data_IF_973314308710
#
_entry.id   IF_973314308710
#
_cell.length_a   1.000
_cell.length_b   1.000
_cell.length_c   1.000
_cell.angle_alpha   90.00
_cell.angle_beta   90.00
_cell.angle_gamma   90.00
#
_symmetry.space_group_name_H-M   'P 1'
#
loop_
_entity.id
_entity.type
_entity.pdbx_description
1 polymer ?
#
# COMPACT_ATOMS: atom_id res chain seq x y z
N UNK A 1 -0.16 10.39 5.99
CA UNK A 1 1.24 11.47 5.54
C UNK A 1 1.55 10.75 7.43
N UNK A 2 2.99 10.23 7.57
CA UNK A 2 3.65 9.67 8.42
C UNK A 2 4.70 10.73 9.25
N UNK A 3 4.58 10.10 10.21
CA UNK A 3 5.39 11.80 11.13
C UNK A 3 6.49 10.49 11.15
N UNK A 4 8.02 11.64 11.26
CA UNK A 4 9.25 12.03 11.10
C UNK A 4 9.54 10.75 12.14
N UNK A 5 9.01 10.32 13.31
CA UNK A 5 9.47 9.46 13.80
C UNK A 5 8.17 8.81 14.60
N UNK A 6 7.83 8.16 13.28
CA UNK A 6 6.56 6.99 13.39
C UNK A 6 6.54 6.10 14.17
N UNK A 7 5.94 5.70 15.16
CA UNK A 7 6.06 4.70 16.60
C UNK A 7 5.01 3.29 15.90
N UNK A 8 6.10 2.52 15.46
CA UNK A 8 5.88 0.96 14.98
C UNK A 8 5.91 -0.06 16.00
N UNK A 9 4.57 -0.57 16.99
CA UNK A 9 4.53 -1.07 18.49
C UNK A 9 3.87 -2.32 18.37
N UNK A 10 4.04 -2.99 18.95
CA UNK A 10 3.10 -4.25 19.17
C UNK A 10 2.31 -4.98 18.11
N UNK A 11 2.40 -5.30 17.25
CA UNK A 11 1.76 -5.43 16.04
C UNK A 11 1.76 -6.94 15.50
N UNK A 12 0.50 -7.15 15.72
CA UNK A 12 0.31 -8.26 15.62
C UNK A 12 0.11 -9.30 14.35
N UNK A 13 1.46 -10.07 13.75
CA UNK A 13 2.14 -10.70 12.39
C UNK A 13 0.83 -11.37 11.72
N UNK A 14 0.22 -11.94 11.70
CA UNK A 14 -1.21 -12.12 11.19
C UNK A 14 -2.10 -11.00 10.79
N UNK A 15 -2.54 -10.49 11.71
CA UNK A 15 -3.41 -8.97 11.48
C UNK A 15 -2.43 -7.98 10.35
N UNK A 16 -1.23 -8.09 10.51
CA UNK A 16 -0.32 -7.31 9.35
C UNK A 16 -0.15 -7.87 8.43
N UNK A 17 0.46 -9.32 8.64
CA UNK A 17 0.19 -9.92 6.76
C UNK A 17 -0.56 -10.19 6.11
N UNK A 18 -2.29 -10.08 7.14
CA UNK A 18 -3.49 -10.20 5.86
C UNK A 18 -3.96 -9.10 5.64
N UNK A 19 -3.45 -7.59 6.13
CA UNK A 19 -3.87 -6.29 6.13
C UNK A 19 -3.04 -6.09 4.89
N UNK A 20 -1.34 -6.45 4.58
CA UNK A 20 -0.16 -6.37 3.82
C UNK A 20 -1.17 -7.02 2.58
N UNK A 21 -1.31 -8.23 2.45
CA UNK A 21 -2.04 -8.91 1.42
C UNK A 21 -3.41 -8.24 0.68
N UNK A 22 -3.76 -7.62 1.38
CA UNK A 22 -5.11 -6.89 1.03
C UNK A 22 -5.05 -5.34 0.40
N UNK A 23 -3.88 -4.50 1.05
CA UNK A 23 -3.60 -3.22 0.45
C UNK A 23 -2.59 -3.41 -0.42
N UNK A 24 -1.51 -4.15 -0.71
CA UNK A 24 -0.65 -4.08 -1.39
C UNK A 24 -0.74 -5.47 -2.42
N UNK A 25 0.18 -5.39 -3.24
CA UNK A 25 0.58 -6.13 -4.77
C UNK A 25 1.76 -5.96 -5.06
N UNK A 26 2.50 -7.10 -4.49
CA UNK A 26 4.27 -7.17 -4.26
C UNK A 26 4.71 -7.56 -5.59
N UNK A 27 5.49 -6.27 -6.34
CA UNK A 27 6.22 -6.69 -7.36
C UNK A 27 7.33 -7.64 -7.54
N UNK A 28 7.80 -7.88 -6.18
CA UNK A 28 9.11 -8.85 -5.52
C UNK A 28 7.99 -10.43 -5.99
N UNK A 29 6.56 -10.83 -5.65
CA UNK A 29 5.86 -11.49 -6.05
C UNK A 29 5.50 -12.02 -8.27
N UNK A 30 5.48 -11.19 -8.27
CA UNK A 30 5.28 -11.37 -9.84
C UNK A 30 6.42 -11.82 -10.25
N UNK A 31 6.22 -12.75 -11.20
CA UNK A 31 7.27 -13.25 -11.75
C UNK A 31 7.94 -12.54 -13.13
N UNK A 32 9.51 -12.06 -13.23
CA UNK A 32 10.01 -11.35 -13.94
C UNK A 32 11.20 -11.81 -14.12
N UNK A 33 11.52 -11.08 -15.15
CA UNK A 33 12.57 -11.38 -16.35
C UNK A 33 13.54 -9.75 -15.61
N UNK A 34 14.94 -9.79 -15.17
CA UNK A 34 16.11 -8.60 -15.33
C UNK A 34 17.03 -8.65 -16.16
N UNK A 35 17.28 -8.14 -16.95
CA UNK A 35 18.28 -7.51 -18.20
C UNK A 35 18.73 -6.12 -17.03
N UNK A 36 20.55 -6.76 -17.23
CA UNK A 36 21.02 -5.84 -16.38
C UNK A 36 22.09 -5.18 -17.43
N UNK A 37 22.55 -3.85 -18.18
CA UNK A 37 23.44 -4.01 -19.12
C UNK A 37 24.32 -2.18 -18.77
N UNK A 38 25.32 -2.12 -19.53
CA UNK A 38 26.31 -1.14 -19.47
C UNK A 38 26.88 -0.79 -20.46
N UNK A 39 26.52 0.29 -21.09
CA UNK A 39 26.88 0.54 -22.29
C UNK A 39 26.45 -0.25 -23.63
N UNK A 40 24.86 -0.93 -23.20
CA UNK A 40 24.04 -1.64 -23.85
C UNK A 40 25.02 -3.32 -23.79
N UNK A 41 26.39 -3.37 -23.20
CA UNK A 41 26.45 -5.25 -23.21
C UNK A 41 25.63 -5.63 -22.12
N UNK A 42 25.04 -6.92 -22.02
CA UNK A 42 24.35 -7.19 -20.98
C UNK A 42 25.32 -8.38 -19.83
N UNK A 43 25.25 -7.61 -18.80
CA UNK A 43 25.72 -7.66 -17.46
C UNK A 43 24.86 -9.12 -16.52
N UNK A 44 23.40 -8.81 -16.87
CA UNK A 44 22.36 -9.53 -16.25
C UNK A 44 21.34 -10.00 -17.15
N UNK A 45 20.84 -11.17 -16.72
CA UNK A 45 20.13 -11.66 -17.82
C UNK A 45 19.04 -12.92 -16.92
N UNK A 46 18.29 -12.63 -16.18
CA UNK A 46 17.68 -13.20 -15.28
C UNK A 46 16.09 -13.91 -14.81
N UNK A 47 15.78 -14.90 -14.44
CA UNK A 47 13.91 -15.10 -14.29
C UNK A 47 14.41 -14.81 -12.99
N UNK A 48 13.17 -14.06 -11.73
CA UNK A 48 13.05 -13.57 -10.34
C UNK A 48 13.35 -15.07 -9.64
N UNK A 49 12.72 -16.60 -10.70
CA UNK A 49 12.68 -17.49 -10.10
C UNK A 49 13.75 -18.94 -10.28
N UNK A 50 14.63 -17.94 -11.16
CA UNK A 50 15.92 -18.87 -11.78
C UNK A 50 15.40 -20.14 -12.62
N UNK A 51 13.94 -19.94 -13.23
CA UNK A 51 13.55 -20.73 -14.31
C UNK A 51 14.24 -20.33 -16.03
N UNK A 52 14.40 -20.96 -17.28
CA UNK A 52 15.44 -21.23 -17.83
C UNK A 52 14.43 -19.87 -18.68
N UNK A 53 15.22 -19.43 -19.39
CA UNK A 53 14.60 -18.09 -20.59
C UNK A 53 14.44 -18.53 -21.60
N UNK A 54 13.82 -17.74 -22.78
CA UNK A 54 14.34 -17.64 -23.75
C UNK A 54 15.50 -16.23 -24.02
N UNK A 55 16.50 -16.34 -23.76
CA UNK A 55 17.54 -14.77 -24.18
C UNK A 55 17.25 -14.52 -26.04
N UNK A 56 16.69 -13.49 -25.88
CA UNK A 56 16.14 -13.06 -27.54
C UNK A 56 17.02 -11.71 -27.54
N UNK A 57 18.05 -11.50 -27.43
CA UNK A 57 18.38 -10.17 -27.18
C UNK A 57 20.27 -10.77 -26.79
N UNK A 58 20.94 -9.94 -27.74
CA UNK A 58 22.65 -10.18 -27.12
C UNK A 58 22.69 -8.89 -26.90
N UNK A 59 22.40 -7.37 -26.79
CA UNK A 59 22.76 -6.50 -26.33
C UNK A 59 21.45 -5.41 -26.11
N UNK A 60 21.63 -4.71 -25.64
CA UNK A 60 20.28 -3.47 -25.59
C UNK A 60 20.90 -1.95 -26.03
N UNK A 61 20.30 -2.13 -27.62
CA UNK A 61 20.56 -0.66 -27.79
C UNK A 61 19.82 0.32 -27.42
N UNK A 62 18.53 -0.01 -27.43
CA UNK A 62 16.92 0.60 -26.95
C UNK A 62 16.46 -0.26 -25.86
N UNK A 63 16.48 0.41 -24.53
CA UNK A 63 15.89 -0.28 -23.59
C UNK A 63 14.70 -1.19 -23.54
N UNK A 64 13.62 0.32 -24.46
CA UNK A 64 12.43 0.19 -24.38
C UNK A 64 11.69 -1.03 -25.43
N UNK A 65 12.40 -1.15 -26.63
CA UNK A 65 12.43 -1.66 -27.52
C UNK A 65 13.21 -3.55 -27.29
N UNK A 66 13.82 -3.31 -26.15
CA UNK A 66 14.38 -4.27 -25.65
C UNK A 66 13.62 -5.39 -24.57
N UNK A 67 13.21 -4.62 -23.61
CA UNK A 67 11.85 -5.05 -22.57
C UNK A 67 10.68 -5.47 -23.55
N UNK A 68 10.09 -4.91 -24.63
CA UNK A 68 9.42 -5.73 -25.07
C UNK A 68 9.23 -6.91 -25.81
N UNK A 69 10.43 -7.05 -26.70
CA UNK A 69 11.31 -8.34 -27.15
C UNK A 69 11.29 -9.18 -25.97
N UNK A 70 11.73 -9.07 -25.08
CA UNK A 70 11.85 -9.99 -23.76
C UNK A 70 10.89 -10.67 -23.38
N UNK A 71 9.82 -9.47 -23.23
CA UNK A 71 8.45 -9.67 -22.84
C UNK A 71 7.66 -10.92 -23.74
N UNK A 72 7.98 -10.77 -24.69
CA UNK A 72 7.29 -11.34 -26.04
C UNK A 72 7.74 -12.63 -26.01
N UNK A 73 8.82 -12.90 -26.15
CA UNK A 73 9.62 -14.02 -26.44
C UNK A 73 9.15 -15.35 -25.20
N UNK A 74 9.24 -14.22 -23.94
CA UNK A 74 8.99 -15.09 -22.60
C UNK A 74 7.62 -14.70 -22.22
N UNK A 75 6.44 -14.25 -22.49
CA UNK A 75 5.34 -13.71 -21.98
C UNK A 75 4.71 -15.28 -21.16
N UNK A 76 4.75 -16.27 -21.28
CA UNK A 76 4.28 -17.80 -20.65
C UNK A 76 4.82 -17.89 -19.20
N UNK A 77 5.77 -17.23 -19.06
CA UNK A 77 6.81 -17.31 -17.89
C UNK A 77 6.85 -15.74 -17.20
N UNK A 78 6.30 -14.92 -17.44
CA UNK A 78 6.46 -13.47 -16.76
C UNK A 78 5.12 -12.66 -16.71
N UNK A 79 5.23 -12.07 -15.86
CA UNK A 79 4.28 -10.60 -15.70
C UNK A 79 4.84 -9.61 -15.99
N UNK A 80 5.68 -9.30 -15.91
CA UNK A 80 6.79 -8.34 -16.66
C UNK A 80 8.26 -8.49 -16.87
N UNK A 81 8.60 -7.60 -18.05
CA UNK A 81 10.07 -7.60 -17.35
C UNK A 81 11.15 -6.21 -17.57
N UNK A 82 11.90 -6.12 -16.98
CA UNK A 82 12.93 -4.94 -16.35
C UNK A 82 14.19 -4.77 -16.73
N UNK A 83 14.18 -3.79 -17.47
CA UNK A 83 15.37 -3.58 -18.34
C UNK A 83 16.33 -2.35 -17.64
N UNK A 84 17.16 -2.75 -17.02
CA UNK A 84 18.24 -1.50 -16.33
C UNK A 84 19.62 -0.81 -17.27
N UNK A 85 19.73 0.41 -17.14
CA UNK A 85 20.96 0.81 -17.65
C UNK A 85 21.59 1.12 -16.00
N UNK A 86 22.70 0.45 -15.98
CA UNK A 86 23.70 0.81 -14.83
C UNK A 86 24.29 2.26 -14.17
N UNK A 87 24.32 2.69 -15.30
CA UNK A 87 24.54 4.27 -14.65
C UNK A 87 23.61 5.08 -14.39
N UNK A 88 22.14 4.96 -15.28
CA UNK A 88 20.91 5.48 -15.08
C UNK A 88 20.66 4.70 -13.74
N UNK A 89 20.56 4.12 -13.20
CA UNK A 89 20.48 2.91 -11.65
C UNK A 89 20.85 3.72 -10.67
N UNK A 90 22.61 3.65 -11.11
CA UNK A 90 23.22 4.76 -9.94
C UNK A 90 22.74 6.62 -9.50
N UNK A 91 22.75 7.06 -11.14
CA UNK A 91 22.36 8.23 -10.50
C UNK A 91 20.59 8.64 -10.51
N UNK A 92 19.85 7.54 -10.11
CA UNK A 92 18.83 7.58 -10.11
C UNK A 92 18.57 7.15 -8.00
N UNK A 93 19.48 6.60 -7.47
CA UNK A 93 19.67 5.94 -6.52
C UNK A 93 20.67 7.15 -5.69
N UNK A 94 21.71 7.75 -6.58
CA UNK A 94 22.34 9.03 -5.75
C UNK A 94 21.10 10.06 -5.68
N UNK A 95 20.03 10.23 -6.81
CA UNK A 95 19.20 11.15 -6.55
C UNK A 95 18.43 11.46 -5.22
N UNK A 96 17.68 10.50 -5.03
CA UNK A 96 16.44 10.29 -4.07
C UNK A 96 17.53 9.52 -2.87
N UNK A 97 17.98 9.40 -2.32
CA UNK A 97 18.65 9.36 -1.60
C UNK A 97 19.66 10.89 -0.80
N UNK A 98 20.24 11.52 -1.79
CA UNK A 98 21.16 12.96 -1.83
C UNK A 98 19.47 14.43 -1.67
N UNK A 99 18.34 13.67 -1.41
CA UNK A 99 16.98 14.54 -1.54
C UNK A 99 16.72 14.13 -0.10
N UNK A 100 17.35 13.29 0.61
CA UNK A 100 16.44 12.91 1.67
C UNK A 100 16.62 13.80 3.04
N UNK A 101 15.66 13.97 3.71
CA UNK A 101 16.11 14.76 4.83
C UNK A 101 15.81 14.03 6.24
N UNK A 102 16.06 14.25 7.42
CA UNK A 102 16.30 13.47 8.14
C UNK A 102 14.41 13.93 8.75
N UNK A 103 13.73 15.19 8.68
CA UNK A 103 12.35 16.07 9.57
C UNK A 103 11.73 15.54 8.33
N UNK A 104 11.61 14.80 7.23
CA UNK A 104 10.62 14.76 6.29
C UNK A 104 9.59 13.83 6.39
N UNK A 105 8.64 14.21 5.87
CA UNK A 105 7.55 12.76 6.27
C UNK A 105 7.87 11.64 5.17
N UNK A 106 7.57 10.19 5.75
CA UNK A 106 8.20 9.32 5.12
C UNK A 106 7.25 8.70 4.26
N UNK A 107 5.88 9.02 4.48
CA UNK A 107 4.84 9.16 2.62
C UNK A 107 5.07 9.87 1.54
N UNK A 108 6.00 11.26 1.90
CA UNK A 108 6.19 12.01 0.89
C UNK A 108 7.51 11.45 0.52
N UNK A 109 8.44 10.93 0.91
CA UNK A 109 9.63 10.41 0.90
C UNK A 109 9.45 9.48 -0.39
N UNK A 110 9.01 8.21 0.73
CA UNK A 110 8.76 6.78 -0.57
C UNK A 110 7.35 7.56 -2.13
N UNK A 111 6.54 8.41 -1.75
CA UNK A 111 6.16 8.66 -2.79
C UNK A 111 7.14 9.55 -4.22
N UNK A 112 7.61 10.40 -3.79
CA UNK A 112 8.52 11.41 -4.28
C UNK A 112 10.07 10.19 -4.95
N UNK A 113 10.15 9.11 -4.13
CA UNK A 113 11.42 7.96 -4.33
C UNK A 113 10.74 7.21 -6.05
N UNK A 114 9.62 6.96 -6.15
CA UNK A 114 9.03 6.20 -7.01
C UNK A 114 8.54 7.19 -8.22
N UNK A 115 8.19 8.71 -8.17
CA UNK A 115 7.57 9.56 -9.13
C UNK A 115 9.19 9.62 -9.78
N UNK A 116 10.34 9.50 -8.95
CA UNK A 116 11.42 9.85 -9.36
C UNK A 116 11.79 9.05 -10.81
N UNK A 117 11.15 7.54 -10.90
CA UNK A 117 11.31 7.03 -11.76
C UNK A 117 11.41 7.35 -13.11
N UNK A 118 10.00 8.01 -13.09
CA UNK A 118 9.46 8.97 -14.55
C UNK A 118 10.53 9.78 -14.79
N UNK A 119 11.38 10.75 -14.27
CA UNK A 119 12.64 10.84 -15.03
C UNK A 119 13.65 10.30 -15.38
N UNK A 120 13.83 9.23 -15.33
CA UNK A 120 14.55 7.81 -15.56
C UNK A 120 14.71 6.99 -16.68
N UNK A 121 13.20 7.61 -17.06
CA UNK A 121 12.81 6.57 -18.03
C UNK A 121 13.07 5.71 -19.39
N UNK A 122 14.34 6.54 -20.02
CA UNK A 122 15.40 5.87 -20.86
C UNK A 122 16.81 5.00 -20.10
N UNK A 123 16.15 5.02 -19.21
CA UNK A 123 17.68 3.89 -18.62
C UNK A 123 16.65 2.77 -17.72
N UNK A 124 15.91 3.05 -17.04
CA UNK A 124 15.13 2.15 -16.12
C UNK A 124 13.55 1.80 -16.79
N UNK A 125 13.49 0.87 -17.28
CA UNK A 125 12.52 0.63 -17.99
C UNK A 125 11.82 -0.77 -17.73
N UNK A 126 10.48 -1.04 -17.71
CA UNK A 126 9.49 -2.32 -17.62
C UNK A 126 8.50 -1.90 -18.41
N UNK A 127 8.24 -3.49 -18.93
CA UNK A 127 6.68 -3.55 -20.14
C UNK A 127 6.49 -4.64 -19.57
N UNK A 128 4.96 -4.65 -19.32
CA UNK A 128 4.29 -3.79 -20.34
C UNK A 128 3.65 -2.65 -19.73
N UNK A 129 4.26 -2.18 -19.17
CA UNK A 129 3.94 -0.61 -18.26
C UNK A 129 5.14 -0.07 -17.61
N UNK A 130 4.99 1.06 -17.55
CA UNK A 130 5.98 1.99 -16.59
C UNK A 130 6.54 2.05 -15.57
N UNK A 131 8.10 1.92 -14.94
CA UNK A 131 8.69 1.63 -14.34
C UNK A 131 8.70 1.89 -12.71
N UNK A 132 7.73 3.29 -12.77
CA UNK A 132 6.66 3.95 -11.43
C UNK A 132 5.56 3.05 -11.17
N UNK A 133 4.79 2.69 -12.38
CA UNK A 133 3.73 1.82 -11.98
C UNK A 133 4.09 0.36 -11.49
N UNK A 134 4.83 -0.16 -12.23
CA UNK A 134 5.40 -1.66 -12.25
C UNK A 134 6.50 -1.63 -11.08
N UNK A 135 7.14 -1.17 -10.81
CA UNK A 135 7.96 -1.21 -9.55
C UNK A 135 7.96 -0.87 -8.34
N UNK A 136 7.28 0.38 -8.75
CA UNK A 136 6.38 1.60 -7.27
C UNK A 136 5.61 0.67 -6.18
N UNK A 137 5.66 1.15 -5.27
CA UNK A 137 4.03 0.63 -4.25
C UNK A 137 2.65 0.09 -5.16
N UNK A 138 2.52 -0.84 -5.58
CA UNK A 138 1.53 -0.77 -6.15
C UNK A 138 0.65 -1.19 -4.86
N UNK A 139 -0.13 -0.18 -4.77
CA UNK A 139 -1.40 -0.40 -3.41
C UNK A 139 -2.86 -0.51 -4.58
N UNK A 140 -3.58 -1.77 -3.78
CA UNK A 140 -4.71 -1.89 -3.85
C UNK A 140 -5.74 -1.22 -3.26
N UNK A 141 -5.67 0.29 -3.22
CA UNK A 141 -6.66 1.20 -2.58
C UNK A 141 -7.46 2.03 -3.26
N UNK A 142 -7.23 1.91 -4.95
CA UNK A 142 -8.32 2.22 -5.82
C UNK A 142 -8.22 3.88 -5.46
N UNK A 143 -7.79 4.32 -5.12
CA UNK A 143 -7.44 6.16 -4.55
C UNK A 143 -6.04 6.20 -4.69
N UNK A 144 -5.44 7.84 -5.00
CA UNK A 144 -4.34 8.44 -5.15
C UNK A 144 -4.12 8.73 -3.80
N UNK A 145 -2.27 8.62 -3.26
CA UNK A 145 -1.92 9.69 -2.32
C UNK A 145 -2.70 10.91 -2.39
N UNK A 146 -2.88 11.56 -2.82
CA UNK A 146 -3.87 13.15 -2.44
C UNK A 146 -5.46 12.56 -2.33
N UNK A 147 -5.94 12.16 -2.66
CA UNK A 147 -7.18 11.47 -2.32
C UNK A 147 -7.31 10.99 -0.94
N UNK A 148 -6.40 9.95 -0.69
CA UNK A 148 -6.17 9.75 0.67
C UNK A 148 -6.04 10.87 1.32
N UNK A 149 -4.59 11.18 1.24
CA UNK A 149 -4.25 13.19 2.25
C UNK A 149 -5.54 13.93 2.76
N UNK A 150 -6.03 14.29 1.48
CA UNK A 150 -7.57 14.99 1.30
C UNK A 150 -8.50 14.61 2.49
N UNK A 151 -8.70 13.11 2.24
CA UNK A 151 -9.89 11.84 3.15
C UNK A 151 -9.48 12.72 4.33
N UNK A 152 -8.06 12.23 4.97
CA UNK A 152 -7.39 12.35 6.29
C UNK A 152 -7.70 13.75 6.63
N UNK A 153 -7.43 14.49 6.04
CA UNK A 153 -7.87 16.12 6.38
C UNK A 153 -9.10 16.43 6.52
N UNK A 154 -9.78 15.79 5.19
CA UNK A 154 -10.96 16.72 5.79
C UNK A 154 -12.13 15.52 7.15
N UNK A 155 -11.70 14.14 7.49
CA UNK A 155 -12.49 13.46 8.50
C UNK A 155 -12.12 13.12 9.46
N UNK A 156 -10.33 13.64 9.73
CA UNK A 156 -9.84 12.75 11.34
C UNK A 156 -9.56 13.90 11.59
N UNK A 157 -10.26 14.08 12.68
CA UNK A 157 -9.69 14.78 13.79
C UNK A 157 -7.94 15.12 14.47
N UNK A 158 -7.57 16.18 14.52
CA UNK A 158 -6.48 16.37 15.08
C UNK A 158 -6.42 15.43 16.78
N UNK A 159 -5.10 15.07 17.31
CA UNK A 159 -4.74 14.22 18.30
C UNK A 159 -5.61 13.10 18.42
N UNK A 160 -6.45 12.31 17.49
CA UNK A 160 -7.76 11.34 17.69
C UNK A 160 -6.39 10.10 16.80
N UNK A 161 -7.72 8.84 17.12
CA UNK A 161 -6.64 7.51 16.32
C UNK A 161 -8.16 7.47 15.54
N UNK A 162 -7.42 6.75 14.81
CA UNK A 162 -8.27 5.74 13.78
C UNK A 162 -8.05 4.20 13.72
N UNK A 163 -9.52 3.13 13.69
CA UNK A 163 -9.26 1.83 13.58
C UNK A 163 -10.10 1.59 12.33
N UNK A 164 -9.23 0.91 11.53
CA UNK A 164 -9.78 -0.27 10.20
C UNK A 164 -9.43 -2.03 11.17
N UNK A 165 -11.02 -2.42 11.14
CA UNK A 165 -10.70 -3.91 10.73
C UNK A 165 -11.88 -4.33 10.13
N UNK A 166 -11.21 -5.62 9.75
CA UNK A 166 -11.96 -6.82 9.05
C UNK A 166 -12.07 -7.81 9.33
N UNK A 167 -13.29 -8.30 9.33
CA UNK A 167 -13.64 -9.86 9.45
C UNK A 167 -13.64 -10.61 8.67
N UNK A 168 -13.30 -11.64 9.16
CA UNK A 168 -13.53 -13.32 8.35
C UNK A 168 -14.25 -14.46 9.44
N UNK A 169 -15.67 -14.53 9.14
CA UNK A 169 -16.62 -14.90 9.40
C UNK A 169 -16.59 -14.12 11.13
N UNK A 170 -16.72 -14.53 12.16
CA UNK A 170 -16.69 -13.65 13.34
C UNK A 170 -15.76 -13.46 13.68
N UNK A 171 -14.23 -13.63 13.11
CA UNK A 171 -13.21 -13.41 13.88
C UNK A 171 -12.57 -12.18 13.20
N UNK A 172 -12.03 -11.26 13.81
CA UNK A 172 -11.58 -9.54 13.67
C UNK A 172 -10.18 -10.21 12.79
N UNK A 173 -10.58 -10.64 11.63
CA UNK A 173 -8.96 -11.47 10.68
C UNK A 173 -7.85 -10.01 10.47
N UNK A 174 -8.18 -8.67 10.00
CA UNK A 174 -7.31 -8.06 10.54
C UNK A 174 -7.05 -6.64 10.78
N UNK A 175 -6.66 -6.12 10.88
CA UNK A 175 -6.92 -4.93 11.27
C UNK A 175 -5.97 -3.53 11.34
N UNK A 176 -5.57 -2.22 11.17
CA UNK A 176 -4.75 -1.32 11.25
C UNK A 176 -5.58 0.00 12.06
N UNK A 177 -4.72 -0.06 13.21
CA UNK A 177 -4.57 1.36 14.36
C UNK A 177 -3.95 2.33 14.22
N UNK A 178 -4.38 3.26 13.42
CA UNK A 178 -3.57 4.72 13.22
C UNK A 178 -3.69 6.57 14.37
N UNK A 179 -2.96 6.32 15.35
CA UNK A 179 -2.43 7.43 16.14
C UNK A 179 -1.92 8.81 15.22
N UNK A 180 -3.26 9.78 14.97
CA UNK A 180 -2.80 10.83 14.34
C UNK A 180 -2.43 11.94 15.74
N UNK A 181 -1.66 13.20 15.20
CA UNK A 181 -1.13 14.30 16.28
C UNK A 181 -2.17 15.41 15.59
N UNK A 182 -1.29 16.40 16.56
CA UNK A 182 -2.01 17.80 16.04
C UNK A 182 -2.20 18.39 14.74
N UNK A 183 -1.26 18.05 13.88
CA UNK A 183 -1.29 18.20 12.59
C UNK A 183 -1.34 17.38 11.39
N UNK A 184 -2.35 16.43 12.04
CA UNK A 184 -3.28 15.26 11.65
C UNK A 184 -2.17 13.89 10.41
N UNK A 185 -0.62 14.10 11.07
CA UNK A 185 -0.28 13.19 10.98
C UNK A 185 -0.14 11.83 12.39
N UNK A 186 0.36 10.75 10.84
CA UNK A 186 -0.22 9.53 11.66
C UNK A 186 1.22 9.30 12.42
N UNK A 187 1.15 9.62 13.85
CA UNK A 187 2.60 9.23 14.46
C UNK A 187 2.58 7.57 15.63
N UNK A 188 1.59 6.97 14.98
CA UNK A 188 1.67 5.61 15.59
C UNK A 188 0.63 4.84 14.22
N UNK A 189 1.31 3.39 14.04
CA UNK A 189 0.71 2.33 12.97
C UNK A 189 0.91 1.36 13.76
N UNK A 190 0.37 0.79 13.98
CA UNK A 190 -0.30 -0.84 14.86
C UNK A 190 -1.31 -1.41 14.44
N UNK A 191 -1.78 -2.67 14.50
CA UNK A 191 -2.53 -3.31 14.74
C UNK A 191 -3.29 -3.85 16.07
N UNK A 192 -4.53 -4.16 16.33
CA UNK A 192 -4.86 -4.75 17.42
C UNK A 192 -4.48 -5.83 18.71
N UNK A 193 -3.80 -5.44 19.60
CA UNK A 193 -2.90 -6.20 20.74
C UNK A 193 -3.59 -7.42 21.24
N UNK A 194 -3.55 -8.80 20.60
CA UNK A 194 -4.26 -9.40 20.84
C UNK A 194 -3.69 -10.44 22.56
N UNK A 195 -2.87 -9.77 22.73
CA UNK A 195 -2.27 -10.42 23.89
C UNK A 195 -2.88 -9.62 24.97
N UNK A 196 -2.85 -7.93 25.11
CA UNK A 196 -3.76 -7.18 25.87
C UNK A 196 -5.69 -7.41 25.88
N UNK A 197 -5.55 -7.72 24.60
CA UNK A 197 -7.37 -7.77 24.34
C UNK A 197 -7.52 -9.02 24.03
N UNK A 198 -8.66 -9.75 24.62
CA UNK A 198 -9.41 -10.75 24.64
C UNK A 198 -10.66 -10.90 23.64
N UNK A 199 -10.62 -10.91 22.89
CA UNK A 199 -11.54 -10.44 21.64
C UNK A 199 -12.82 -11.87 22.08
N UNK A 200 -14.25 -11.28 22.58
CA UNK A 200 -15.12 -12.40 22.81
C UNK A 200 -16.72 -11.58 22.11
N UNK A 201 -17.60 -12.89 21.62
CA UNK A 201 -18.95 -12.15 21.55
C UNK A 201 -19.36 -12.00 19.93
N UNK A 202 -20.27 -10.86 20.35
CA UNK A 202 -20.64 -10.83 18.58
C UNK A 202 -19.77 -9.79 18.18
N UNK A 203 -19.54 -9.45 16.61
CA UNK A 203 -18.88 -8.56 15.96
C UNK A 203 -18.66 -6.86 16.47
N UNK A 204 -20.40 -6.73 17.24
CA UNK A 204 -20.07 -6.07 17.74
C UNK A 204 -19.57 -5.46 19.29
N UNK A 205 -19.71 -6.43 19.52
CA UNK A 205 -18.73 -6.77 20.96
C UNK A 205 -17.34 -6.51 21.14
N UNK A 206 -16.58 -7.01 19.81
CA UNK A 206 -15.31 -6.73 19.56
C UNK A 206 -15.03 -5.59 18.93
N UNK A 207 -15.62 -5.08 17.98
CA UNK A 207 -15.93 -3.56 17.73
C UNK A 207 -15.84 -2.53 18.62
N UNK A 208 -16.80 -2.99 20.09
CA UNK A 208 -16.68 -2.00 21.39
C UNK A 208 -15.16 -2.38 22.11
N UNK A 209 -14.90 -3.26 21.80
CA UNK A 209 -13.81 -3.63 23.17
C UNK A 209 -12.69 -3.01 22.03
N UNK A 210 -12.41 -3.14 20.76
CA UNK A 210 -11.74 -2.75 20.30
C UNK A 210 -11.33 -0.98 20.41
N UNK A 211 -12.85 -0.39 20.20
CA UNK A 211 -12.65 0.83 20.17
C UNK A 211 -12.13 1.38 21.56
N UNK A 212 -12.96 0.78 22.80
CA UNK A 212 -12.19 1.07 23.67
C UNK A 212 -10.79 0.96 24.46
N UNK A 213 -9.95 0.13 23.78
CA UNK A 213 -9.03 -0.19 24.19
C UNK A 213 -7.66 0.74 23.09
N UNK A 214 -8.45 1.42 21.82
CA UNK A 214 -7.90 2.15 20.87
C UNK A 214 -7.69 3.96 21.22
N UNK A 215 -8.88 3.86 22.31
CA UNK A 215 -9.46 5.24 23.02
C UNK A 215 -8.38 5.51 24.45
N UNK A 216 -7.93 3.77 24.73
CA UNK A 216 -7.49 4.12 26.57
C UNK A 216 -5.98 4.50 26.03
N UNK A 217 -5.52 3.53 24.99
CA UNK A 217 -3.96 3.11 24.35
C UNK A 217 -3.61 4.53 23.97
N UNK A 218 -4.42 4.80 22.80
CA UNK A 218 -3.63 5.95 21.61
C UNK A 218 -4.51 7.18 21.64
N UNK A 219 -5.41 7.55 22.38
CA UNK A 219 -6.76 8.75 23.00
C UNK A 219 -7.87 8.81 21.98
N UNK A 220 -8.32 9.71 22.02
CA UNK A 220 -9.94 9.00 21.31
C UNK A 220 -9.94 9.06 19.70
N UNK A 221 -10.90 7.88 19.81
CA UNK A 221 -11.55 6.99 18.44
C UNK A 221 -12.21 8.15 18.28
N UNK A 222 -11.83 8.63 16.74
CA UNK A 222 -13.07 9.51 15.94
C UNK A 222 -13.53 8.66 14.97
N UNK A 223 -12.65 7.22 14.66
CA UNK A 223 -13.41 6.78 13.19
C UNK A 223 -13.00 5.24 13.83
N UNK A 224 -14.13 4.52 13.67
CA UNK A 224 -14.16 3.43 13.95
C UNK A 224 -14.54 2.39 12.37
N UNK A 225 -13.79 1.77 11.28
CA UNK A 225 -14.64 1.68 10.03
C UNK A 225 -14.21 -0.09 10.15
N UNK A 226 -15.56 -1.05 9.90
CA UNK A 226 -15.28 -2.45 9.93
C UNK A 226 -15.81 -2.93 8.99
N UNK A 227 -15.24 -3.96 8.44
CA UNK A 227 -16.50 -4.77 7.34
C UNK A 227 -16.03 -5.72 7.27
N UNK A 228 -16.63 -6.69 6.49
CA UNK A 228 -16.63 -8.66 6.20
C UNK A 228 -15.02 -8.35 5.35
N UNK A 229 -14.76 -9.35 5.03
CA UNK A 229 -13.17 -9.29 4.04
C UNK A 229 -13.85 -8.99 2.61
N UNK A 230 -15.11 -9.33 1.87
CA UNK A 230 -15.14 -9.13 0.57
C UNK A 230 -15.80 -7.72 0.37
N UNK A 231 -16.14 -6.86 2.03
CA UNK A 231 -16.69 -5.53 1.64
C UNK A 231 -15.21 -4.72 1.74
N UNK A 232 -14.24 -5.23 2.96
CA UNK A 232 -13.12 -5.00 2.45
C UNK A 232 -12.36 -4.90 0.98
N UNK A 233 -12.80 -5.64 0.44
CA UNK A 233 -11.85 -6.20 -1.02
C UNK A 233 -12.81 -4.91 -2.03
N UNK A 234 -14.52 -5.14 -2.16
CA UNK A 234 -14.78 -4.13 -2.60
C UNK A 234 -14.61 -2.67 -2.75
N UNK A 235 -14.18 -2.30 -1.16
CA UNK A 235 -13.96 -0.90 -0.81
C UNK A 235 -12.65 -0.09 -1.48
N UNK A 236 -11.53 -1.51 -1.10
CA UNK A 236 -10.16 -1.28 -1.50
C UNK A 236 -10.12 -0.86 -3.07
N UNK A 237 -10.54 -1.99 -3.96
CA UNK A 237 -10.71 -1.91 -5.10
C UNK A 237 -11.65 -0.91 -5.97
N UNK A 238 -12.64 -0.09 -5.45
CA UNK A 238 -13.42 0.89 -6.50
C UNK A 238 -12.57 1.98 -6.36
N UNK A 239 -12.69 3.26 -7.28
CA UNK A 239 -12.84 4.74 -7.08
C UNK A 239 -13.63 4.95 -6.43
N UNK A 240 -15.17 4.73 -6.38
CA UNK A 240 -16.38 5.14 -6.36
C UNK A 240 -16.42 4.73 -4.40
N UNK A 241 -15.83 5.05 -3.78
CA UNK A 241 -15.51 4.63 -2.26
C UNK A 241 -16.82 4.73 -1.29
N UNK A 242 -17.20 5.89 -1.68
CA UNK A 242 -19.11 6.71 -1.29
C UNK A 242 -19.98 5.43 -1.57
N UNK A 243 -20.07 5.34 -2.44
CA UNK A 243 -21.25 4.39 -3.32
C UNK A 243 -20.94 2.96 -2.72
N UNK A 244 -19.65 2.50 -2.67
CA UNK A 244 -19.64 1.12 -2.11
C UNK A 244 -19.58 1.40 -0.62
N UNK A 245 -19.59 2.09 0.46
CA UNK A 245 -19.80 2.75 1.94
C UNK A 245 -21.25 2.17 1.80
N UNK A 246 -22.29 2.96 1.21
CA UNK A 246 -23.61 3.05 1.11
C UNK A 246 -24.47 1.44 1.08
N UNK A 247 -23.55 0.92 -0.13
CA UNK A 247 -24.14 -0.20 -0.45
C UNK A 247 -23.44 -0.77 0.83
N UNK A 248 -22.70 -1.24 1.17
CA UNK A 248 -21.98 -1.87 2.48
C UNK A 248 -23.20 -1.65 3.95
N UNK A 249 -23.03 -0.27 3.75
CA UNK A 249 -24.26 0.34 4.95
C UNK A 249 -25.51 -0.66 4.90
N UNK A 250 -25.76 -0.48 3.74
CA UNK A 250 -27.50 -0.95 3.47
C UNK A 250 -27.58 -1.75 3.20
N UNK A 251 -26.74 -3.38 3.65
CA UNK A 251 -26.83 -4.30 3.67
C UNK A 251 -26.27 -4.93 5.27
N UNK A 252 -26.01 -3.71 6.28
CA UNK A 252 -25.11 -4.23 7.69
C UNK A 252 -24.22 -4.64 7.74
N UNK A 253 -23.21 -4.64 6.39
CA UNK A 253 -22.30 -5.07 6.47
C UNK A 253 -20.70 -4.32 6.59
N UNK A 254 -21.29 -2.98 7.01
CA UNK A 254 -20.22 -1.76 7.75
C UNK A 254 -20.77 -1.36 8.62
N UNK A 255 -20.10 -1.49 10.03
CA UNK A 255 -20.07 -0.76 11.20
C UNK A 255 -19.36 0.82 10.85
N UNK A 256 -19.61 1.37 11.08
CA UNK A 256 -19.19 2.61 11.38
C UNK A 256 -19.18 3.45 12.78
N UNK A 257 -18.50 3.35 13.57
CA UNK A 257 -18.88 3.60 14.91
C UNK A 257 -17.39 3.75 15.27
N UNK A 258 -16.44 5.00 16.41
CA UNK A 258 -17.59 6.33 16.14
C UNK A 258 -17.10 6.82 14.54
N UNK A 259 -17.75 7.89 14.26
CA UNK A 259 -17.57 8.08 13.04
C UNK A 259 -17.92 10.15 12.92
N UNK A 260 -17.31 10.72 12.79
CA UNK A 260 -17.51 11.98 12.32
C UNK A 260 -19.11 12.55 11.40
N UNK A 261 -19.71 13.52 11.95
CA UNK A 261 -21.43 13.71 11.46
C UNK A 261 -20.83 13.97 10.10
N UNK A 262 -19.90 14.45 9.38
CA UNK A 262 -20.29 14.40 8.36
C UNK A 262 -19.60 13.30 7.35
N UNK A 263 -18.88 12.27 7.92
CA UNK A 263 -18.24 10.88 7.08
C UNK A 263 -19.79 10.00 7.72
N UNK A 264 -20.75 10.10 8.77
CA UNK A 264 -21.23 8.87 8.83
C UNK A 264 -22.76 9.37 7.90
N UNK A 265 -22.87 10.93 7.46
CA UNK A 265 -23.71 11.65 6.48
C UNK A 265 -23.52 10.88 5.60
N UNK A 266 -22.28 10.22 4.82
CA UNK A 266 -22.56 9.45 3.66
C UNK A 266 -22.59 8.42 3.40
N UNK A 267 -23.63 7.95 4.77
CA UNK A 267 -23.91 6.25 4.36
C UNK A 267 -25.21 6.32 5.49
N UNK A 268 -25.71 7.00 5.39
CA UNK A 268 -26.93 7.61 6.03
C UNK A 268 -27.94 7.73 4.62
N UNK A 269 -29.06 6.93 4.94
CA UNK A 269 -30.14 7.07 4.35
C UNK A 269 -31.39 7.87 4.83
#
# INVERSE_FOLDING_TARGET
>A
MLHENVQMLDMDVNHWRNLQNLVLESAKEKRRIIVIHEDGEIVKFVHSQRLPIVKSIDRVDDPHAAAEHVYRANRHLVDFVAVFEREAFDRYFGHWQGTWRADEDLDEFAHRTYATLDEYADGLVTYPGPARSTLGLQWRVGASYAEVKAAVERYVPADTAVVFGVFDGDELWASLVLGFDADRRAHVVTTVDTFDLTLHGSRRDVVRDVIAWADRTYGPCSIGLFTGLDGARALLGSREKVAVLRVLAARGNLILDPAPAELASLVSF
#
